data_IF_907508576541
#
_entry.id   IF_907508576541
#
_cell.length_a   1.000
_cell.length_b   1.000
_cell.length_c   1.000
_cell.angle_alpha   90.00
_cell.angle_beta   90.00
_cell.angle_gamma   90.00
#
_symmetry.space_group_name_H-M   'P 1'
#
loop_
_entity.id
_entity.type
_entity.pdbx_description
1 polymer ?
#
# COMPACT_ATOMS: atom_id res chain seq x y z
N UNK A 1 1.96 -1.94 14.31
CA UNK A 1 3.20 -2.11 13.94
C UNK A 1 4.22 -2.73 15.31
N UNK A 2 5.27 -3.52 15.19
CA UNK A 2 6.61 -3.75 15.88
C UNK A 2 7.47 -3.32 15.15
N UNK A 3 8.31 -2.16 15.82
CA UNK A 3 9.77 -2.10 15.39
C UNK A 3 10.37 -3.09 16.37
N UNK A 4 11.39 -4.13 15.60
CA UNK A 4 11.88 -5.01 16.43
C UNK A 4 13.53 -5.03 16.20
N UNK A 5 14.22 -5.72 17.20
CA UNK A 5 15.54 -5.27 18.08
C UNK A 5 16.71 -6.53 17.24
N UNK A 6 17.88 -5.74 16.72
CA UNK A 6 19.19 -6.44 16.73
C UNK A 6 20.23 -6.22 17.81
N UNK A 7 20.72 -7.13 18.35
CA UNK A 7 22.13 -6.62 19.15
C UNK A 7 23.31 -6.49 18.85
N UNK A 8 23.74 -5.29 18.36
CA UNK A 8 24.77 -5.24 18.32
C UNK A 8 25.88 -4.23 19.33
N UNK A 9 26.98 -4.61 19.42
CA UNK A 9 28.17 -3.90 19.92
C UNK A 9 28.18 -2.70 20.12
N UNK A 10 27.92 -2.01 21.30
CA UNK A 10 27.91 -0.61 21.09
C UNK A 10 29.20 0.02 20.25
N UNK A 11 29.72 1.12 19.58
CA UNK A 11 30.63 1.37 19.13
C UNK A 11 30.80 2.57 19.94
N UNK A 12 32.26 2.74 20.46
CA UNK A 12 32.33 3.95 21.05
C UNK A 12 32.33 4.78 21.28
N UNK A 13 31.48 5.54 22.48
CA UNK A 13 30.68 6.91 21.69
C UNK A 13 31.74 8.33 21.61
N UNK A 14 31.13 8.98 20.35
CA UNK A 14 31.85 9.95 20.62
C UNK A 14 31.32 10.74 21.23
N UNK A 15 31.87 12.02 21.83
CA UNK A 15 31.12 12.91 22.44
C UNK A 15 30.17 13.54 21.64
N UNK A 16 28.84 14.01 22.04
CA UNK A 16 27.49 14.58 21.69
C UNK A 16 28.33 16.03 21.17
N UNK A 17 28.17 16.34 20.03
CA UNK A 17 28.57 17.67 19.43
C UNK A 17 27.09 18.42 19.92
N UNK A 18 27.54 19.15 21.03
CA UNK A 18 26.11 20.59 20.99
C UNK A 18 25.36 21.05 20.47
N UNK A 19 25.59 20.81 19.07
CA UNK A 19 24.39 20.68 17.53
C UNK A 19 23.80 19.49 16.95
N UNK A 20 24.07 18.77 18.00
CA UNK A 20 23.29 17.06 17.31
C UNK A 20 21.83 17.25 18.13
N UNK A 21 21.92 17.31 19.27
CA UNK A 21 20.84 16.86 20.08
C UNK A 21 20.21 18.41 20.80
N UNK A 22 18.60 18.50 19.73
CA UNK A 22 18.17 19.79 20.35
C UNK A 22 17.96 20.08 21.44
N UNK A 23 18.68 21.18 21.98
CA UNK A 23 17.94 21.13 23.16
C UNK A 23 16.98 22.52 23.24
N UNK A 24 16.19 22.67 21.97
CA UNK A 24 15.16 23.56 21.70
C UNK A 24 14.01 22.82 21.04
N UNK A 25 13.15 22.71 21.56
CA UNK A 25 11.82 21.77 21.02
C UNK A 25 10.62 21.70 21.87
N UNK A 26 9.93 20.94 21.30
CA UNK A 26 8.36 20.84 21.47
C UNK A 26 8.27 19.93 23.23
N UNK A 27 9.66 19.07 23.21
CA UNK A 27 9.54 18.26 24.06
C UNK A 27 10.24 18.49 25.90
N UNK A 28 9.52 18.52 26.69
CA UNK A 28 9.38 19.01 28.16
C UNK A 28 10.88 18.43 28.65
N UNK A 29 12.13 18.55 28.08
CA UNK A 29 13.31 18.08 28.62
C UNK A 29 13.68 18.53 29.75
N UNK A 30 13.04 19.98 30.33
CA UNK A 30 13.56 20.18 31.56
C UNK A 30 13.08 19.78 32.69
N UNK A 31 11.44 19.65 32.53
CA UNK A 31 10.36 19.83 32.82
C UNK A 31 10.30 17.71 33.74
N UNK A 32 11.28 17.10 32.85
CA UNK A 32 11.02 15.80 33.21
C UNK A 32 12.38 15.47 33.76
N UNK A 33 13.19 16.44 34.07
CA UNK A 33 14.60 16.10 34.50
C UNK A 33 15.82 15.51 33.62
N UNK A 34 15.00 15.43 31.87
CA UNK A 34 16.25 14.88 31.26
C UNK A 34 17.63 15.31 30.97
N UNK A 35 17.62 17.00 30.91
CA UNK A 35 18.50 17.39 30.77
C UNK A 35 19.61 17.18 31.89
N UNK A 36 19.05 17.95 33.71
CA UNK A 36 19.92 17.22 34.56
C UNK A 36 20.51 15.86 34.58
N UNK A 37 19.81 14.78 34.20
CA UNK A 37 20.44 13.52 34.19
C UNK A 37 21.32 13.40 32.89
N UNK A 38 21.62 14.30 31.63
CA UNK A 38 22.50 14.07 30.57
C UNK A 38 23.30 15.16 31.63
N UNK A 39 23.53 16.26 32.18
CA UNK A 39 24.65 16.77 32.94
C UNK A 39 25.48 15.85 33.22
N UNK A 40 24.72 14.61 34.50
CA UNK A 40 25.58 13.91 35.30
C UNK A 40 25.53 12.70 34.77
N UNK A 41 25.32 12.57 33.74
CA UNK A 41 25.72 10.98 32.35
C UNK A 41 25.23 11.44 31.28
N UNK A 42 26.65 12.39 30.66
CA UNK A 42 27.14 12.81 29.27
C UNK A 42 26.72 11.46 28.52
N UNK A 43 27.11 9.94 28.84
CA UNK A 43 27.14 9.33 27.51
C UNK A 43 26.10 8.39 27.80
N UNK A 44 25.29 8.82 28.71
CA UNK A 44 23.39 7.99 28.97
C UNK A 44 22.62 8.81 28.29
N UNK A 45 23.08 8.85 26.62
CA UNK A 45 22.21 9.90 25.52
C UNK A 45 20.98 8.71 24.73
N UNK A 46 20.88 8.05 25.15
CA UNK A 46 20.35 6.48 24.09
C UNK A 46 21.22 5.86 23.40
N UNK A 47 21.92 6.33 22.79
CA UNK A 47 23.43 6.07 21.59
C UNK A 47 23.57 4.53 22.02
N UNK A 48 23.24 3.73 21.11
CA UNK A 48 23.45 2.38 20.81
C UNK A 48 22.45 1.51 21.56
N UNK A 49 21.46 2.05 22.21
CA UNK A 49 20.19 1.49 22.63
C UNK A 49 19.30 0.92 21.52
N UNK A 50 18.62 0.08 21.20
CA UNK A 50 17.32 -0.39 20.59
C UNK A 50 16.42 -0.58 21.54
N UNK A 51 15.22 -0.33 21.05
CA UNK A 51 14.06 0.59 21.80
C UNK A 51 13.14 -0.33 20.48
N UNK A 52 12.02 -1.68 21.40
CA UNK A 52 10.49 -1.87 20.74
C UNK A 52 9.31 -0.95 20.57
N UNK A 53 8.98 -0.35 20.30
CA UNK A 53 7.54 -0.07 20.16
C UNK A 53 6.26 -0.49 19.63
N UNK A 54 5.48 -0.23 20.70
CA UNK A 54 4.54 -1.58 19.90
C UNK A 54 3.37 -0.24 19.94
N UNK A 55 2.77 0.27 18.67
CA UNK A 55 2.02 1.10 18.18
C UNK A 55 1.02 0.77 17.17
N UNK A 56 0.25 1.82 16.86
CA UNK A 56 -0.84 1.03 15.65
C UNK A 56 0.05 1.38 14.35
N UNK A 57 1.11 1.79 14.22
CA UNK A 57 2.11 2.27 12.95
C UNK A 57 3.30 2.95 13.10
N UNK A 58 3.79 3.13 12.08
CA UNK A 58 5.37 3.90 11.50
C UNK A 58 5.65 4.16 10.28
N UNK A 59 5.51 5.85 9.94
CA UNK A 59 5.73 6.23 8.65
C UNK A 59 6.92 6.14 8.26
N UNK A 60 7.71 4.66 7.84
CA UNK A 60 9.14 3.99 7.86
C UNK A 60 9.73 5.97 6.13
N UNK A 61 8.64 6.44 6.14
CA UNK A 61 9.48 8.14 5.31
C UNK A 61 9.10 9.02 5.83
N UNK A 62 8.84 8.90 7.03
CA UNK A 62 8.46 10.08 8.00
C UNK A 62 9.74 11.39 8.10
N UNK A 63 10.35 12.13 7.68
CA UNK A 63 11.62 13.05 7.95
C UNK A 63 12.19 13.22 9.17
N UNK A 64 13.29 12.59 9.78
CA UNK A 64 13.82 12.62 10.65
C UNK A 64 14.04 11.47 11.35
N UNK A 65 12.82 10.27 11.06
CA UNK A 65 13.05 8.85 11.02
C UNK A 65 14.62 8.05 10.26
N UNK A 66 15.10 8.21 9.34
CA UNK A 66 15.56 7.50 8.14
C UNK A 66 17.11 7.20 9.33
N UNK A 67 17.34 8.38 9.90
CA UNK A 67 19.37 8.15 9.99
C UNK A 67 19.06 9.08 11.87
N UNK A 68 20.02 8.23 12.26
CA UNK A 68 20.08 8.63 13.73
C UNK A 68 21.13 9.52 13.45
N UNK A 69 21.92 10.65 15.03
CA UNK A 69 22.61 11.46 15.06
C UNK A 69 23.68 11.30 13.77
N UNK A 70 24.37 9.97 14.79
CA UNK A 70 25.94 9.10 14.26
C UNK A 70 25.70 8.62 12.64
N UNK A 71 24.54 9.00 11.89
CA UNK A 71 24.34 8.37 10.47
C UNK A 71 23.62 6.82 10.66
N UNK A 72 23.80 6.56 11.34
CA UNK A 72 22.85 4.76 11.31
C UNK A 72 21.28 4.60 10.97
N UNK A 73 20.88 3.67 10.38
CA UNK A 73 19.53 3.23 10.50
C UNK A 73 18.66 3.93 12.01
N UNK A 74 17.91 4.89 11.71
CA UNK A 74 17.36 4.91 12.94
C UNK A 74 15.54 3.67 13.45
N UNK A 75 15.14 3.65 12.22
CA UNK A 75 14.07 2.46 12.31
C UNK A 75 15.29 1.26 11.56
N UNK A 76 15.10 0.16 12.54
CA UNK A 76 16.36 -1.15 11.98
C UNK A 76 14.95 -1.97 12.00
N UNK A 77 14.03 -2.00 12.20
CA UNK A 77 12.85 -3.11 11.42
C UNK A 77 11.19 -2.37 11.79
N UNK A 78 10.72 -3.37 10.42
CA UNK A 78 8.94 -3.05 11.09
C UNK A 78 8.28 -4.41 11.02
N UNK A 79 7.67 -4.08 11.59
CA UNK A 79 6.78 -5.38 11.51
C UNK A 79 5.39 -5.59 11.85
N UNK A 80 4.78 -6.13 11.25
CA UNK A 80 3.22 -5.91 11.38
C UNK A 80 2.91 -7.57 12.40
N UNK A 81 2.45 -7.08 13.58
CA UNK A 81 1.96 -7.83 14.59
C UNK A 81 0.40 -8.01 14.75
N UNK A 82 -0.06 -7.56 13.77
CA UNK A 82 -2.09 -7.93 13.64
C UNK A 82 -1.94 -9.21 12.28
N UNK A 83 -0.60 -9.02 11.26
CA UNK A 83 -1.37 -10.21 10.28
C UNK A 83 -2.42 -9.17 9.12
N UNK A 84 -2.87 -8.14 9.50
CA UNK A 84 -3.39 -7.10 8.87
C UNK A 84 -2.87 -7.06 7.37
N UNK A 85 -1.84 -6.46 7.12
CA UNK A 85 -1.04 -6.84 6.28
C UNK A 85 -0.41 -7.81 5.52
N UNK A 86 -0.74 -9.28 5.68
CA UNK A 86 -0.13 -10.38 5.44
C UNK A 86 -1.04 -10.38 4.08
N UNK A 87 -0.17 -11.38 2.86
CA UNK A 87 -0.59 -11.97 1.81
C UNK A 87 -0.47 -13.03 1.38
N UNK A 88 -0.87 -14.11 1.39
CA UNK A 88 -0.45 -15.41 0.89
C UNK A 88 0.16 -15.28 -1.03
N UNK A 89 0.93 -15.40 -0.75
CA UNK A 89 2.23 -15.20 -2.11
C UNK A 89 2.20 -16.85 -2.42
N UNK A 90 1.98 -18.11 -1.71
CA UNK A 90 2.38 -19.28 -2.38
C UNK A 90 2.07 -19.58 -3.54
N UNK A 91 1.04 -19.23 -4.35
CA UNK A 91 0.33 -19.40 -5.70
C UNK A 91 2.04 -19.16 -6.65
N UNK A 92 2.34 -19.97 -7.33
CA UNK A 92 3.32 -19.94 -8.40
C UNK A 92 3.11 -19.57 -9.79
N UNK A 93 3.59 -19.15 -10.46
CA UNK A 93 3.04 -18.76 -12.02
C UNK A 93 4.53 -18.44 -12.34
N UNK A 94 4.85 -18.97 -13.90
CA UNK A 94 5.53 -18.40 -15.01
C UNK A 94 5.44 -17.35 -15.74
N UNK A 95 6.85 -16.65 -15.93
CA UNK A 95 6.49 -15.62 -17.18
C UNK A 95 7.15 -15.83 -18.39
N UNK A 96 5.96 -15.37 -19.30
CA UNK A 96 6.26 -15.70 -20.59
C UNK A 96 6.51 -14.22 -21.28
N UNK A 97 7.61 -14.09 -21.79
CA UNK A 97 7.71 -12.68 -22.34
C UNK A 97 7.87 -11.51 -21.71
N UNK A 98 8.07 -11.16 -20.68
CA UNK A 98 8.34 -10.52 -19.65
C UNK A 98 7.15 -10.40 -18.79
N UNK A 99 6.30 -11.06 -18.83
CA UNK A 99 5.06 -11.01 -18.19
C UNK A 99 4.11 -12.25 -17.62
N UNK A 100 3.55 -12.09 -16.41
CA UNK A 100 2.59 -13.36 -15.81
C UNK A 100 1.63 -12.65 -15.67
N UNK A 101 0.32 -13.54 -15.58
CA UNK A 101 -0.95 -13.64 -14.86
C UNK A 101 -0.93 -13.20 -13.79
N UNK A 102 -1.50 -12.29 -12.92
CA UNK A 102 -1.70 -11.90 -11.57
C UNK A 102 -3.01 -12.91 -11.08
N UNK A 103 -2.86 -12.97 -9.91
CA UNK A 103 -4.36 -13.03 -9.13
C UNK A 103 -5.15 -12.58 -9.38
N UNK A 104 -5.63 -11.17 -9.89
CA UNK A 104 -6.48 -9.92 -10.51
C UNK A 104 -6.92 -10.50 -12.06
N UNK A 105 -6.09 -11.40 -12.86
CA UNK A 105 -6.31 -11.69 -13.80
C UNK A 105 -5.93 -10.51 -14.44
N UNK A 106 -5.17 -9.76 -13.63
CA UNK A 106 -4.14 -8.45 -15.15
C UNK A 106 -3.31 -8.84 -15.57
N UNK A 107 -2.30 -8.84 -16.37
CA UNK A 107 -1.38 -9.08 -16.99
C UNK A 107 -0.04 -7.80 -16.60
N UNK A 108 0.30 -9.15 -15.38
CA UNK A 108 1.73 -7.95 -15.05
C UNK A 108 3.09 -7.89 -15.63
N UNK A 109 3.81 -6.79 -16.07
CA UNK A 109 5.12 -6.41 -16.70
C UNK A 109 5.93 -6.60 -15.67
N UNK A 110 6.64 -7.73 -16.13
CA UNK A 110 7.53 -7.64 -15.04
C UNK A 110 8.91 -6.50 -15.40
N UNK A 111 9.85 -6.42 -14.37
CA UNK A 111 11.00 -5.36 -14.65
C UNK A 111 12.14 -6.14 -15.54
N UNK A 112 12.89 -5.57 -16.86
CA UNK A 112 13.46 -6.71 -17.84
C UNK A 112 14.70 -6.52 -17.18
N UNK A 113 15.08 -6.42 -16.13
CA UNK A 113 16.74 -6.25 -15.37
C UNK A 113 16.55 -6.95 -14.06
N UNK A 114 15.48 -7.65 -13.69
CA UNK A 114 15.14 -8.63 -12.72
C UNK A 114 15.66 -9.83 -12.99
N UNK A 115 16.61 -10.70 -12.10
CA UNK A 115 17.00 -11.22 -11.51
C UNK A 115 16.06 -12.52 -10.99
N UNK A 116 15.75 -13.65 -11.86
CA UNK A 116 14.69 -14.96 -11.09
C UNK A 116 15.67 -16.20 -11.66
N UNK A 117 16.52 -16.45 -10.81
CA UNK A 117 17.40 -18.04 -11.26
C UNK A 117 16.29 -18.98 -10.83
N UNK A 118 15.40 -18.88 -10.64
CA UNK A 118 14.66 -20.11 -10.13
C UNK A 118 13.89 -20.27 -11.05
N UNK A 119 13.39 -19.12 -11.67
CA UNK A 119 12.14 -18.70 -12.78
C UNK A 119 10.66 -19.12 -12.10
N UNK A 120 10.47 -18.86 -11.16
CA UNK A 120 9.18 -19.14 -10.74
C UNK A 120 8.76 -17.79 -9.53
N UNK A 121 8.12 -17.19 -10.36
CA UNK A 121 7.18 -15.94 -9.70
C UNK A 121 5.94 -16.35 -8.87
N UNK A 122 5.98 -16.25 -7.69
CA UNK A 122 5.02 -16.10 -6.28
C UNK A 122 4.12 -14.74 -6.71
N UNK A 123 2.89 -15.11 -6.33
CA UNK A 123 1.93 -14.13 -6.89
C UNK A 123 0.74 -14.53 -5.60
N UNK A 124 -0.24 -12.90 -5.59
CA UNK A 124 -0.69 -13.12 -4.19
C UNK A 124 -1.90 -11.45 -4.16
N UNK A 125 -2.72 -11.62 -3.68
CA UNK A 125 -3.31 -10.07 -3.85
C UNK A 125 -3.69 -9.85 -2.29
N UNK A 126 -3.92 -8.59 -2.37
CA UNK A 126 -4.40 -7.51 -1.17
C UNK A 126 -5.65 -6.81 -1.85
N UNK A 127 -6.58 -6.47 -0.76
CA UNK A 127 -7.51 -5.53 -1.01
C UNK A 127 -6.95 -4.43 -0.27
N UNK A 128 -6.88 -3.34 -0.52
CA UNK A 128 -6.36 -2.16 -0.15
C UNK A 128 -6.86 -1.21 1.27
N UNK A 129 -8.48 -1.48 0.96
CA UNK A 129 -9.07 -1.41 2.34
C UNK A 129 -9.23 -2.11 3.72
N UNK A 130 -8.05 -3.33 3.04
CA UNK A 130 -7.85 -3.83 4.47
C UNK A 130 -6.21 -3.40 5.28
N UNK A 131 -5.84 -2.57 4.32
CA UNK A 131 -4.73 -1.45 4.54
C UNK A 131 -4.27 -0.82 5.01
N UNK A 132 -6.28 -0.02 4.77
CA UNK A 132 -5.86 1.63 5.36
C UNK A 132 -6.97 1.61 6.28
N UNK A 133 -6.34 2.61 7.20
CA UNK A 133 -7.38 3.13 8.23
C UNK A 133 -9.08 3.67 7.95
N UNK A 134 -10.04 3.23 9.10
CA UNK A 134 -11.40 3.29 8.38
C UNK A 134 -11.83 4.90 7.76
N UNK A 135 -10.98 6.63 8.21
CA UNK A 135 -11.54 7.24 8.11
C UNK A 135 -10.76 7.51 6.30
N UNK A 136 -9.35 6.72 6.21
CA UNK A 136 -8.80 6.57 5.13
C UNK A 136 -9.68 6.31 4.12
N UNK A 137 -9.82 5.04 4.02
CA UNK A 137 -11.00 3.80 3.54
C UNK A 137 -12.91 5.14 3.24
N UNK A 138 -12.76 5.67 4.09
CA UNK A 138 -14.40 6.45 4.28
C UNK A 138 -13.90 7.38 2.85
N UNK A 139 -13.27 8.28 3.13
CA UNK A 139 -12.65 9.65 2.42
C UNK A 139 -12.13 8.95 0.76
N UNK A 140 -11.61 7.92 0.42
CA UNK A 140 -11.65 7.30 -0.69
C UNK A 140 -12.70 6.86 -1.49
N UNK A 141 -13.68 5.97 -0.76
CA UNK A 141 -15.15 5.65 -1.15
C UNK A 141 -15.67 6.39 -1.62
N UNK A 142 -15.53 7.67 -0.57
CA UNK A 142 -16.90 8.91 -1.22
C UNK A 142 -15.76 9.42 -2.52
N UNK A 143 -14.50 9.91 -2.83
CA UNK A 143 -14.13 10.08 -4.07
C UNK A 143 -13.87 9.44 -5.24
N UNK A 144 -14.04 7.73 -5.39
CA UNK A 144 -14.08 7.02 -6.30
C UNK A 144 -15.58 6.86 -6.70
N UNK A 145 -16.25 6.59 -5.72
CA UNK A 145 -17.75 7.45 -6.00
C UNK A 145 -18.45 8.35 -6.53
N UNK A 146 -17.91 9.51 -6.40
CA UNK A 146 -17.69 10.76 -7.53
C UNK A 146 -17.59 10.45 -9.06
N UNK A 147 -16.34 10.11 -8.82
CA UNK A 147 -15.84 9.53 -10.15
C UNK A 147 -16.72 8.57 -10.96
N UNK A 148 -17.12 7.22 -10.08
CA UNK A 148 -17.82 6.46 -10.90
C UNK A 148 -19.32 7.11 -10.81
N UNK A 149 -19.92 7.67 -10.30
CA UNK A 149 -21.12 8.65 -10.52
C UNK A 149 -21.15 9.34 -11.32
N UNK A 150 -20.00 10.25 -11.88
CA UNK A 150 -19.71 10.88 -13.26
C UNK A 150 -19.70 9.84 -14.70
N UNK A 151 -19.22 8.54 -14.73
CA UNK A 151 -19.27 8.06 -15.50
C UNK A 151 -20.94 7.55 -16.10
N UNK A 152 -21.55 6.73 -14.90
CA UNK A 152 -22.63 6.43 -15.00
C UNK A 152 -23.97 7.29 -15.50
N UNK A 153 -23.62 8.66 -15.21
CA UNK A 153 -24.52 9.50 -15.19
C UNK A 153 -24.37 9.72 -17.37
N UNK A 154 -23.23 10.14 -17.45
CA UNK A 154 -22.36 10.26 -18.86
C UNK A 154 -23.39 9.02 -20.10
N UNK A 155 -23.29 7.66 -19.11
CA UNK A 155 -23.46 6.39 -19.74
C UNK A 155 -25.57 6.22 -20.07
N UNK A 156 -25.87 6.90 -18.63
CA UNK A 156 -27.26 6.47 -18.52
C UNK A 156 -27.63 7.52 -19.28
N UNK A 157 -27.15 9.27 -19.84
CA UNK A 157 -27.70 10.02 -20.63
C UNK A 157 -27.54 9.53 -22.32
N UNK A 158 -26.47 8.56 -22.35
CA UNK A 158 -26.43 7.94 -23.90
C UNK A 158 -27.67 7.26 -24.04
N UNK A 159 -27.99 6.22 -23.42
CA UNK A 159 -29.11 5.25 -23.48
C UNK A 159 -30.31 6.30 -23.11
N UNK A 160 -30.91 6.46 -22.64
CA UNK A 160 -32.04 7.53 -22.51
C UNK A 160 -32.20 8.64 -24.01
N UNK A 161 -31.07 9.29 -24.59
CA UNK A 161 -30.74 9.50 -25.29
C UNK A 161 -31.38 8.42 -26.92
N UNK A 162 -30.81 7.55 -26.91
CA UNK A 162 -30.79 6.29 -27.80
C UNK A 162 -32.34 5.77 -28.00
N UNK A 163 -32.90 5.83 -26.44
CA UNK A 163 -34.38 5.45 -26.20
C UNK A 163 -34.76 6.65 -27.01
N UNK A 164 -34.74 7.78 -26.71
CA UNK A 164 -36.15 8.77 -27.20
C UNK A 164 -35.70 8.97 -28.74
N UNK A 165 -34.48 8.80 -29.26
CA UNK A 165 -34.49 8.57 -30.46
C UNK A 165 -35.29 7.28 -31.47
N UNK A 166 -35.61 6.25 -30.81
CA UNK A 166 -36.03 5.15 -30.98
C UNK A 166 -37.88 5.65 -30.67
N UNK A 167 -38.18 6.15 -29.99
CA UNK A 167 -39.81 6.75 -29.58
C UNK A 167 -39.96 7.42 -30.92
N UNK A 168 -39.00 8.51 -31.40
CA UNK A 168 -38.79 9.04 -31.93
C UNK A 168 -39.56 8.53 -33.68
N UNK A 169 -38.66 7.65 -33.57
CA UNK A 169 -38.65 6.88 -34.89
C UNK A 169 -39.52 5.95 -35.34
N UNK A 170 -40.29 5.30 -33.77
CA UNK A 170 -41.10 4.17 -33.68
C UNK A 170 -42.65 4.88 -32.90
N UNK A 171 -43.46 5.53 -33.49
CA UNK A 171 -44.59 6.18 -32.29
C UNK A 171 -45.54 4.80 -31.82
N UNK A 172 -45.37 4.01 -32.87
CA UNK A 172 -46.29 2.99 -31.86
C UNK A 172 -45.72 1.46 -31.98
N UNK A 173 -44.59 1.44 -31.51
CA UNK A 173 -43.65 0.04 -31.89
C UNK A 173 -44.44 -2.08 -31.60
N UNK A 174 -44.54 -1.97 -32.27
CA UNK A 174 -45.08 -3.80 -32.62
C UNK A 174 -43.93 -4.85 -33.28
N UNK A 175 -44.18 -5.88 -32.65
CA UNK A 175 -43.26 -7.08 -32.51
C UNK A 175 -41.93 -7.08 -32.16
N UNK A 176 -41.43 -7.00 -32.85
CA UNK A 176 -39.53 -6.83 -32.69
C UNK A 176 -39.15 -5.51 -31.93
N UNK A 177 -39.97 -4.55 -32.86
CA UNK A 177 -39.62 -3.20 -32.69
C UNK A 177 -40.15 -2.89 -30.70
N UNK A 178 -41.04 -3.67 -30.31
CA UNK A 178 -41.39 -3.54 -29.21
C UNK A 178 -40.73 -4.15 -27.76
N UNK A 179 -39.84 -5.28 -28.61
CA UNK A 179 -38.71 -6.13 -27.93
C UNK A 179 -37.57 -4.98 -27.67
N UNK A 180 -37.44 -4.86 -28.58
CA UNK A 180 -36.20 -3.27 -28.61
C UNK A 180 -36.04 -2.57 -27.73
N UNK A 181 -37.12 -1.52 -27.91
CA UNK A 181 -37.70 -0.18 -26.94
C UNK A 181 -37.47 -0.98 -25.34
N UNK A 182 -38.18 -2.88 -24.81
CA UNK A 182 -37.77 -3.17 -24.19
C UNK A 182 -36.72 -3.49 -23.51
N UNK A 183 -35.78 -3.84 -24.24
CA UNK A 183 -34.12 -3.89 -23.87
C UNK A 183 -33.62 -2.51 -24.16
N UNK A 184 -33.77 -1.33 -24.24
CA UNK A 184 -33.60 -0.06 -24.22
C UNK A 184 -33.67 0.30 -22.76
N UNK A 185 -35.28 0.12 -21.96
CA UNK A 185 -35.43 0.48 -21.05
C UNK A 185 -34.90 -0.45 -19.94
N UNK A 186 -34.77 -1.95 -20.20
CA UNK A 186 -34.32 -2.56 -19.36
C UNK A 186 -32.72 -2.33 -18.69
N UNK A 187 -32.13 -1.45 -19.91
CA UNK A 187 -30.76 -1.66 -19.68
C UNK A 187 -30.37 -0.22 -18.54
N UNK A 188 -31.52 0.71 -18.80
CA UNK A 188 -31.74 1.73 -18.33
C UNK A 188 -32.18 1.98 -16.67
N UNK A 189 -33.14 0.89 -16.56
CA UNK A 189 -33.02 0.25 -15.37
C UNK A 189 -32.22 -0.75 -14.03
N UNK A 190 -31.72 -1.24 -15.25
CA UNK A 190 -30.37 -1.94 -14.46
C UNK A 190 -29.41 -0.97 -14.17
N UNK A 191 -29.20 -0.11 -15.06
CA UNK A 191 -28.03 1.29 -14.44
C UNK A 191 -28.68 2.15 -13.31
N UNK A 192 -29.82 2.18 -12.64
CA UNK A 192 -30.22 3.06 -12.08
C UNK A 192 -30.08 2.18 -10.40
N UNK A 193 -30.63 0.55 -11.05
CA UNK A 193 -30.25 -0.18 -9.37
C UNK A 193 -28.84 -0.50 -9.19
N UNK A 194 -28.24 -0.17 -10.37
CA UNK A 194 -26.78 -0.39 -10.01
C UNK A 194 -25.92 0.67 -9.59
N UNK A 195 -26.67 1.96 -9.91
CA UNK A 195 -26.35 3.76 -9.28
C UNK A 195 -26.56 3.46 -8.19
N UNK A 196 -27.67 2.62 -7.51
CA UNK A 196 -28.22 2.55 -5.93
C UNK A 196 -27.78 1.92 -5.00
N UNK A 197 -27.25 0.94 -5.26
CA UNK A 197 -26.16 -0.55 -4.97
C UNK A 197 -25.04 -0.22 -4.67
N UNK A 198 -24.38 0.63 -5.35
CA UNK A 198 -23.12 0.85 -5.33
C UNK A 198 -22.29 0.94 -3.80
N UNK A 199 -21.74 0.18 -3.76
CA UNK A 199 -20.99 0.50 -2.75
C UNK A 199 -18.91 0.04 -3.51
N UNK A 200 -18.45 0.71 -3.27
CA UNK A 200 -17.03 1.00 -3.64
C UNK A 200 -16.32 -0.25 -2.93
N UNK A 201 -15.96 -1.03 -3.91
CA UNK A 201 -15.03 -2.39 -3.18
C UNK A 201 -13.31 -2.17 -2.47
N UNK A 202 -12.71 -0.74 -3.47
CA UNK A 202 -11.58 -0.50 -3.03
C UNK A 202 -10.83 -1.17 -4.16
N UNK A 203 -9.25 -0.63 -4.28
CA UNK A 203 -8.15 -1.18 -5.04
C UNK A 203 -8.60 -2.72 -4.62
N UNK A 204 -7.72 -3.22 -5.23
CA UNK A 204 -7.14 -4.89 -5.24
C UNK A 204 -6.02 -4.90 -5.77
N UNK A 205 -4.78 -4.59 -5.13
CA UNK A 205 -3.18 -4.87 -5.25
C UNK A 205 -3.01 -6.45 -6.08
N UNK A 206 -2.41 -6.61 -7.34
CA UNK A 206 -1.02 -7.37 -7.02
C UNK A 206 -0.31 -7.71 -6.54
N UNK A 207 0.39 -8.52 -6.15
CA UNK A 207 1.74 -8.83 -5.67
C UNK A 207 2.54 -9.05 -5.97
N UNK A 208 3.75 -9.66 -6.46
CA UNK A 208 4.57 -10.59 -6.58
C UNK A 208 6.28 -10.67 -5.76
N UNK A 209 6.54 -12.09 -5.85
CA UNK A 209 7.50 -11.75 -4.76
C UNK A 209 8.62 -13.14 -5.89
N UNK A 210 9.67 -13.18 -5.62
CA UNK A 210 10.52 -13.58 -6.37
C UNK A 210 11.96 -13.64 -5.54
N UNK A 211 12.85 -14.72 -5.76
CA UNK A 211 14.33 -14.49 -5.23
C UNK A 211 14.90 -14.47 -6.20
N UNK A 212 16.01 -13.33 -6.13
CA UNK A 212 17.08 -12.77 -7.19
C UNK A 212 18.05 -13.85 -6.92
N UNK A 213 18.49 -14.80 -6.68
CA UNK A 213 19.72 -15.50 -5.73
C UNK A 213 20.73 -14.98 -5.09
N UNK A 214 20.27 -13.52 -4.24
CA UNK A 214 20.72 -13.15 -3.18
C UNK A 214 19.68 -12.74 -2.45
N UNK A 215 18.58 -12.29 -2.57
CA UNK A 215 17.69 -11.96 -1.83
C UNK A 215 16.12 -12.06 -2.05
N UNK A 216 15.34 -12.66 -1.46
CA UNK A 216 14.01 -12.80 -1.48
C UNK A 216 13.20 -10.81 -1.83
N UNK A 217 12.85 -10.71 -3.17
CA UNK A 217 12.31 -9.46 -3.56
C UNK A 217 10.75 -9.42 -3.82
N UNK A 218 9.84 -8.21 -3.59
CA UNK A 218 8.75 -7.96 -3.93
C UNK A 218 8.26 -6.57 -3.91
N UNK A 219 7.31 -6.54 -4.90
CA UNK A 219 6.64 -5.46 -6.07
C UNK A 219 4.87 -5.80 -5.64
N UNK A 220 4.91 -4.37 -5.34
CA UNK A 220 2.64 -4.39 -5.15
C UNK A 220 2.36 -3.53 -6.27
N UNK A 221 1.38 -3.40 -7.38
CA UNK A 221 1.36 -2.90 -8.09
C UNK A 221 0.07 -1.91 -7.53
N UNK A 222 0.60 -0.96 -7.04
CA UNK A 222 -0.06 0.08 -6.20
C UNK A 222 -0.70 1.16 -7.07
N UNK A 223 -0.99 1.40 -8.75
CA UNK A 223 -1.78 2.23 -9.47
C UNK A 223 -2.71 1.09 -9.90
N UNK A 224 -2.60 -0.30 -9.79
CA UNK A 224 -3.43 -1.24 -10.97
C UNK A 224 -3.50 -1.19 -12.64
N UNK A 225 -2.09 -0.74 -13.07
CA UNK A 225 -1.87 -0.66 -14.12
C UNK A 225 -1.15 -1.81 -15.05
N UNK A 226 -0.66 -2.86 -13.98
CA UNK A 226 -0.52 -3.97 -14.24
C UNK A 226 1.38 -3.88 -14.56
N UNK A 227 1.41 -2.33 -14.75
CA UNK A 227 3.14 -2.28 -15.38
C UNK A 227 3.81 -2.12 -13.73
N UNK A 228 4.83 -3.07 -13.47
CA UNK A 228 5.16 -3.45 -12.43
C UNK A 228 7.16 -3.09 -12.78
N UNK A 229 7.38 -2.29 -13.47
CA UNK A 229 8.81 -1.59 -13.94
C UNK A 229 8.41 -0.21 -13.25
N UNK A 230 7.36 0.97 -13.01
CA UNK A 230 7.54 2.17 -12.40
C UNK A 230 7.10 1.54 -10.94
N UNK A 231 6.74 0.37 -10.22
CA UNK A 231 6.84 0.53 -8.75
C UNK A 231 8.35 0.06 -8.54
N UNK A 232 8.37 -0.09 -7.13
CA UNK A 232 9.13 -0.35 -6.10
C UNK A 232 9.47 -1.84 -6.07
N UNK A 233 10.66 -1.86 -7.03
CA UNK A 233 11.15 -2.98 -6.36
C UNK A 233 12.17 -3.33 -4.87
N UNK A 234 11.32 -4.10 -3.73
CA UNK A 234 11.83 -3.98 -2.51
C UNK A 234 12.39 -5.42 -2.00
N UNK A 235 13.12 -5.28 -0.97
CA UNK A 235 13.27 -6.71 0.13
C UNK A 235 12.61 -6.24 1.55
N UNK A 236 12.74 -7.15 2.32
CA UNK A 236 12.15 -7.15 3.70
C UNK A 236 13.24 -5.77 4.05
N UNK A 237 12.50 -5.33 4.65
CA UNK A 237 12.54 -3.78 5.43
C UNK A 237 13.72 -3.85 6.24
N UNK A 238 14.00 -4.92 7.26
CA UNK A 238 15.34 -5.26 7.77
C UNK A 238 16.54 -5.25 6.60
N UNK A 239 16.64 -5.98 5.60
CA UNK A 239 17.66 -5.55 5.16
C UNK A 239 18.13 -4.38 4.35
N UNK A 240 17.44 -3.85 3.67
CA UNK A 240 17.84 -2.27 3.10
C UNK A 240 16.91 -1.28 3.39
N UNK A 241 15.98 -1.19 4.44
CA UNK A 241 15.08 0.01 4.86
C UNK A 241 14.22 1.05 3.76
N UNK A 242 13.94 -0.18 2.66
CA UNK A 242 12.98 0.37 1.83
C UNK A 242 11.95 0.68 2.44
N UNK A 243 10.99 1.74 1.83
CA UNK A 243 9.63 2.01 2.30
C UNK A 243 9.02 2.51 0.15
N UNK A 244 7.74 2.39 0.25
CA UNK A 244 7.67 3.01 -1.41
C UNK A 244 6.00 3.46 -0.60
N UNK A 245 5.40 4.59 -1.54
CA UNK A 245 4.09 4.91 -1.53
C UNK A 245 2.62 4.32 -1.89
N UNK A 246 1.68 4.29 -1.61
CA UNK A 246 0.39 3.78 -2.42
C UNK A 246 0.17 5.40 -2.76
N UNK A 247 0.79 5.26 -4.08
CA UNK A 247 0.19 6.52 -4.70
C UNK A 247 -0.58 8.07 -4.15
N UNK A 248 -0.60 8.58 -5.15
CA UNK A 248 -0.59 9.80 -4.63
C UNK A 248 -2.29 9.90 -3.87
N UNK A 249 -3.33 9.27 -4.39
CA UNK A 249 -4.46 9.22 -3.40
C UNK A 249 -4.52 8.56 -2.01
N UNK A 250 -3.74 7.90 -1.48
CA UNK A 250 -3.69 7.25 -0.67
C UNK A 250 -2.67 8.07 0.66
N UNK A 251 -1.78 8.57 -0.04
CA UNK A 251 -0.58 9.41 0.66
C UNK A 251 0.17 8.63 1.69
N UNK A 252 0.03 7.41 1.56
CA UNK A 252 0.24 6.30 2.82
C UNK A 252 1.43 6.00 2.25
N UNK A 253 2.85 5.30 3.29
CA UNK A 253 3.63 4.77 3.08
C UNK A 253 3.53 3.23 3.52
N UNK A 254 4.21 2.47 2.83
CA UNK A 254 4.30 1.30 3.36
C UNK A 254 5.91 1.02 3.75
N UNK A 255 6.39 -0.60 4.45
CA UNK A 255 7.36 -1.21 4.03
C UNK A 255 6.92 -2.93 3.76
N UNK A 256 7.89 -3.31 3.50
CA UNK A 256 7.56 -4.91 3.10
C UNK A 256 8.25 -5.91 4.03
N UNK A 257 7.94 -7.17 4.35
CA UNK A 257 8.51 -8.02 5.32
C UNK A 257 8.02 -9.62 4.15
N UNK A 258 9.03 -10.77 4.07
CA UNK A 258 8.97 -11.17 3.27
C UNK A 258 9.45 -12.76 4.42
N UNK A 259 8.59 -13.14 4.14
CA UNK A 259 8.34 -14.50 4.98
C UNK A 259 8.60 -16.45 4.24
N UNK A 260 8.72 -17.57 5.15
CA UNK A 260 8.36 -18.57 4.64
C UNK A 260 8.79 -18.63 3.61
N UNK A 261 10.00 -18.70 2.81
CA UNK A 261 10.61 -18.95 1.49
C UNK A 261 9.58 -17.71 0.61
N UNK A 262 9.46 -17.10 0.85
CA UNK A 262 8.17 -16.19 -0.21
C UNK A 262 6.82 -16.79 -0.59
N UNK A 263 6.33 -17.70 0.57
CA UNK A 263 5.30 -17.62 0.69
C UNK A 263 4.20 -16.47 1.24
N UNK A 264 4.88 -15.98 1.95
CA UNK A 264 3.74 -14.74 2.86
C UNK A 264 4.94 -13.47 2.62
N UNK A 265 3.97 -12.55 2.19
CA UNK A 265 4.11 -11.45 1.96
C UNK A 265 3.63 -10.46 3.31
N UNK A 266 4.23 -9.55 3.78
CA UNK A 266 3.58 -9.05 5.10
C UNK A 266 3.86 -7.23 4.30
N UNK A 267 2.83 -6.59 4.54
CA UNK A 267 2.43 -5.45 4.06
C UNK A 267 2.64 -4.18 5.40
N UNK A 268 3.53 -3.47 5.53
CA UNK A 268 3.38 -3.04 6.95
C UNK A 268 3.65 -1.14 6.90
N UNK A 269 1.76 -0.78 6.99
CA UNK A 269 1.72 0.29 6.59
C UNK A 269 2.39 1.42 7.62
N UNK A 270 2.02 2.80 7.33
CA UNK A 270 2.51 3.37 8.70
C UNK A 270 1.17 4.33 9.20
N UNK A 271 -0.13 3.46 9.13
CA UNK A 271 -0.95 3.69 10.12
C UNK A 271 -1.43 1.71 10.00
N UNK A 272 -2.13 1.02 10.72
CA UNK A 272 -2.60 0.05 10.50
C UNK A 272 -4.13 0.13 10.12
N UNK A 273 -4.89 -1.03 9.78
CA UNK A 273 -6.20 -1.00 9.27
C UNK A 273 -7.12 -0.44 10.32
N UNK A 274 -6.98 -1.39 12.41
CA UNK A 274 -7.38 -1.05 12.77
C UNK A 274 -6.87 0.33 13.86
N UNK A 275 -5.76 0.94 13.54
CA UNK A 275 -5.45 2.25 13.94
C UNK A 275 -6.86 3.13 13.79
N UNK A 276 -7.17 3.67 14.65
CA UNK A 276 -8.33 4.60 15.15
C UNK A 276 -7.73 5.73 15.48
#
# INVERSE_FOLDING_TARGET
>A
AIVALGQGQPPAAAPPSAKLFPLQGILPKAETGALDYLKEHPTYDGRGITVAIFDTGVDPGAPGLQETSDGRPKIVDVVDGSGSGDVDTSAEREAKDGTLTGLTGRTLKLGGKWQNPGGKWRVGIKAAYELFPGSLVSRLKRERKKEWDKQQRERMAGLQANLADFDEANSTPKGDKKKERGELQARIDLLEALQKDYDDPGPVYDCVVFNDGKAWRAVVDTDEDGDLTDEKLMTRFRAERQWASFGKRAMMNFALNIYDDGDTLSIVTDVGAHGT
#
